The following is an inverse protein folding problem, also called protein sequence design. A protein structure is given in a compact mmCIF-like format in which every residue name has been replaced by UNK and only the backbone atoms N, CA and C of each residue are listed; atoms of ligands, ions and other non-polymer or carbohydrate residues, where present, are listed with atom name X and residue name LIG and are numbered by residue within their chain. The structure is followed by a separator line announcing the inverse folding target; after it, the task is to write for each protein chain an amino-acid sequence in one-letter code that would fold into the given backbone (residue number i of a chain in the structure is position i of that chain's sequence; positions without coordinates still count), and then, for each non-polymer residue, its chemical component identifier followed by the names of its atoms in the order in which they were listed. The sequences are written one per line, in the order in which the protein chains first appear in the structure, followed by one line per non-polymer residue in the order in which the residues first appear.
data_IF_219693594027
#
_entry.id   IF_219693594027
#
_cell.length_a   1.000
_cell.length_b   1.000
_cell.length_c   1.000
_cell.angle_alpha   90.00
_cell.angle_beta   90.00
_cell.angle_gamma   90.00
#
_symmetry.space_group_name_H-M   'P 1'
#
loop_
_entity.id
_entity.type
_entity.pdbx_description
1 polymer ?
#
# COMPACT_ATOMS: atom_id res chain seq x y z
N UNK A 1 9.45 -23.17 -6.38
CA UNK A 1 9.32 -23.01 -4.75
C UNK A 1 8.73 -21.62 -5.48
N UNK A 2 7.28 -21.85 -4.38
CA UNK A 2 6.47 -20.52 -4.64
C UNK A 2 6.56 -19.31 -3.21
N UNK A 3 7.12 -17.86 -3.75
CA UNK A 3 6.59 -16.91 -2.48
C UNK A 3 5.40 -16.36 -2.74
N UNK A 4 5.02 -16.11 -1.83
CA UNK A 4 4.30 -15.62 -1.11
C UNK A 4 4.03 -13.95 -0.86
N UNK A 5 3.40 -13.49 -1.20
CA UNK A 5 3.21 -11.98 -1.05
C UNK A 5 1.72 -11.25 -0.50
N UNK A 6 1.38 -10.99 0.35
CA UNK A 6 0.46 -10.39 0.84
C UNK A 6 0.77 -8.83 1.98
N UNK A 7 -0.48 -7.82 0.49
CA UNK A 7 -0.78 -6.58 0.33
C UNK A 7 -1.26 -5.99 1.42
N UNK A 8 -1.32 -5.47 2.56
CA UNK A 8 -2.19 -4.55 3.13
C UNK A 8 -2.60 -3.31 3.24
N UNK A 9 -3.12 -2.81 2.98
CA UNK A 9 -3.57 -1.63 3.25
C UNK A 9 -3.99 -1.12 4.52
N UNK A 10 -3.59 -0.21 4.98
CA UNK A 10 -3.67 0.64 6.51
C UNK A 10 -4.67 0.64 6.66
N UNK A 11 -5.42 0.99 8.01
CA UNK A 11 -6.69 1.40 8.70
C UNK A 11 -6.92 2.69 8.33
N UNK A 12 -8.25 2.93 8.58
CA UNK A 12 -8.41 4.20 8.52
C UNK A 12 -7.97 5.36 9.05
N UNK A 13 -7.58 6.71 8.28
CA UNK A 13 -6.46 7.59 8.60
C UNK A 13 -7.71 8.88 8.65
N UNK A 14 -7.27 9.76 9.82
CA UNK A 14 -8.03 11.13 9.87
C UNK A 14 -7.97 11.97 8.19
N UNK A 15 -7.44 11.90 7.34
CA UNK A 15 -7.39 12.51 6.49
C UNK A 15 -8.34 11.97 5.08
N UNK A 16 -8.70 10.28 6.05
CA UNK A 16 -10.35 9.76 5.13
C UNK A 16 -11.50 10.40 5.78
N UNK A 17 -11.26 11.06 7.32
CA UNK A 17 -12.45 11.47 7.80
C UNK A 17 -12.60 12.85 7.33
N UNK A 18 -11.18 13.89 7.41
CA UNK A 18 -11.23 15.13 6.55
C UNK A 18 -11.76 15.04 5.49
N UNK A 19 -11.98 14.31 4.60
CA UNK A 19 -12.02 14.47 2.83
C UNK A 19 -10.53 14.99 2.25
N UNK A 20 -9.34 15.11 2.47
CA UNK A 20 -8.72 15.50 2.04
C UNK A 20 -7.67 14.84 0.94
N UNK A 21 -6.94 15.38 0.23
CA UNK A 21 -5.91 14.07 -0.71
C UNK A 21 -4.83 13.94 0.70
N UNK A 22 -4.34 12.34 0.76
CA UNK A 22 -3.86 11.57 1.46
C UNK A 22 -2.71 12.01 0.93
N UNK A 23 -1.99 11.24 0.07
CA UNK A 23 -0.56 11.09 -0.55
C UNK A 23 0.42 10.94 0.44
N UNK A 24 1.24 11.59 0.45
CA UNK A 24 2.22 11.79 1.96
C UNK A 24 1.75 12.79 2.96
N UNK A 25 0.72 13.31 2.64
CA UNK A 25 0.27 13.66 4.24
C UNK A 25 0.43 12.89 5.44
N UNK A 26 1.10 13.25 6.02
CA UNK A 26 1.16 12.24 7.13
C UNK A 26 0.11 12.26 8.63
N UNK A 27 -1.07 11.37 7.96
CA UNK A 27 -1.99 11.78 8.95
C UNK A 27 -2.41 10.21 9.76
N UNK A 28 -2.32 10.60 10.71
CA UNK A 28 -2.61 9.29 11.86
C UNK A 28 -3.93 8.56 11.42
N UNK A 29 -3.37 7.07 11.95
CA UNK A 29 -5.08 6.20 12.12
C UNK A 29 -5.87 6.74 12.86
N UNK A 30 -7.08 6.98 12.84
CA UNK A 30 -8.36 7.17 13.38
C UNK A 30 -8.66 5.91 14.62
N UNK A 31 -9.80 6.32 15.52
CA UNK A 31 -9.85 4.61 16.39
C UNK A 31 -10.65 4.15 15.70
N UNK A 32 -11.25 4.27 14.96
CA UNK A 32 -11.79 3.07 13.86
C UNK A 32 -10.80 2.12 13.08
N UNK A 33 -9.54 3.21 12.71
CA UNK A 33 -8.62 2.57 11.99
C UNK A 33 -7.72 1.51 12.76
N UNK A 34 -7.47 1.61 13.86
CA UNK A 34 -6.89 1.33 14.93
C UNK A 34 -7.91 -0.25 15.42
N UNK A 35 -9.28 0.29 15.37
CA UNK A 35 -10.22 -0.84 15.98
C UNK A 35 -9.84 -1.77 14.55
N UNK A 36 -9.52 -1.86 13.48
CA UNK A 36 -10.47 -2.40 12.12
C UNK A 36 -8.39 -3.05 12.04
N UNK A 37 -7.19 -2.15 12.66
CA UNK A 37 -5.97 -2.96 12.41
C UNK A 37 -5.86 -4.20 13.67
N UNK A 38 -6.67 -3.76 14.86
CA UNK A 38 -6.69 -5.22 15.96
C UNK A 38 -7.20 -5.81 15.17
N UNK A 39 -8.77 -5.79 14.81
CA UNK A 39 -9.96 -6.81 14.65
C UNK A 39 -8.89 -8.24 13.33
N UNK A 40 -8.16 -7.46 12.67
CA UNK A 40 -7.40 -8.18 11.46
C UNK A 40 -5.95 -8.79 12.08
N UNK A 41 -5.71 -8.42 13.23
CA UNK A 41 -4.25 -8.71 14.48
C UNK A 41 -5.00 -9.68 15.18
N UNK A 42 -6.48 -9.99 15.61
CA UNK A 42 -6.95 -11.11 16.08
C UNK A 42 -7.47 -12.16 15.00
N UNK A 43 -7.70 -11.79 13.86
CA UNK A 43 -8.31 -13.23 12.46
C UNK A 43 -6.84 -13.34 12.75
N UNK A 44 -5.39 -13.17 12.41
CA UNK A 44 -4.24 -13.78 11.97
C UNK A 44 -3.57 -14.04 13.04
N UNK A 45 -4.06 -13.83 14.22
CA UNK A 45 -3.58 -14.75 15.32
C UNK A 45 -4.33 -15.95 15.46
N UNK A 46 -6.04 -16.14 15.13
CA UNK A 46 -6.68 -17.58 14.99
C UNK A 46 -7.01 -17.97 13.74
N UNK A 47 -6.01 -17.90 12.85
CA UNK A 47 -6.09 -18.54 11.53
C UNK A 47 -4.43 -17.63 11.22
N UNK A 48 -3.63 -18.16 11.11
CA UNK A 48 -2.21 -17.77 11.37
C UNK A 48 -1.58 -17.93 9.43
N UNK A 49 -1.23 -16.84 9.03
CA UNK A 49 -1.26 -16.71 7.66
C UNK A 49 0.28 -17.36 7.09
N UNK A 50 1.02 -17.54 8.54
CA UNK A 50 3.02 -18.13 8.29
C UNK A 50 3.47 -17.07 7.29
N UNK A 51 3.75 -15.50 8.24
CA UNK A 51 4.64 -14.69 7.62
C UNK A 51 5.80 -15.02 7.95
N UNK A 52 6.79 -14.94 7.45
CA UNK A 52 8.29 -14.97 8.00
C UNK A 52 8.91 -13.92 7.73
N UNK A 53 8.63 -12.61 7.16
CA UNK A 53 9.28 -10.85 7.39
C UNK A 53 7.80 -10.00 7.14
N UNK A 54 8.08 -9.23 7.38
CA UNK A 54 7.08 -8.27 6.54
C UNK A 54 7.97 -6.67 6.39
N UNK A 55 7.26 -5.69 5.70
CA UNK A 55 8.15 -4.33 5.49
C UNK A 55 6.46 -3.39 5.67
N UNK A 56 6.65 -2.27 6.02
CA UNK A 56 5.69 -1.28 6.31
C UNK A 56 6.12 0.26 5.81
N UNK A 57 5.51 0.86 4.88
CA UNK A 57 5.54 2.19 4.68
C UNK A 57 6.04 2.96 5.75
N UNK A 58 6.93 4.14 5.96
CA UNK A 58 7.25 5.08 7.26
C UNK A 58 5.96 6.01 7.11
N UNK A 59 4.72 5.83 6.33
CA UNK A 59 4.26 7.16 7.06
C UNK A 59 3.42 6.69 7.99
N UNK A 60 2.97 7.43 8.80
CA UNK A 60 2.23 7.12 10.32
C UNK A 60 1.25 5.91 10.03
N UNK A 61 0.48 5.98 9.39
CA UNK A 61 -1.09 5.56 9.46
C UNK A 61 -0.63 3.91 8.71
N UNK A 62 0.44 3.78 8.33
CA UNK A 62 0.43 2.67 7.50
C UNK A 62 1.54 1.94 8.68
N UNK A 63 2.77 2.88 9.33
CA UNK A 63 3.67 2.16 10.51
C UNK A 63 2.49 1.88 11.54
N UNK A 64 1.97 2.53 11.69
CA UNK A 64 0.79 2.07 13.07
C UNK A 64 0.09 0.76 13.14
N UNK A 65 -0.46 0.79 11.61
CA UNK A 65 -1.35 -0.34 11.17
C UNK A 65 0.05 -1.57 11.20
N UNK A 66 1.15 -1.60 10.86
CA UNK A 66 1.76 -2.86 10.94
C UNK A 66 2.42 -2.79 12.34
N UNK A 67 2.56 -1.91 13.21
CA UNK A 67 2.70 -2.23 14.72
C UNK A 67 1.90 -3.28 15.36
N UNK A 68 0.76 -2.56 15.15
CA UNK A 68 -0.52 -3.27 15.94
C UNK A 68 -0.77 -4.78 14.83
N UNK A 69 -0.94 -5.38 14.00
CA UNK A 69 -0.71 -6.70 13.02
C UNK A 69 0.41 -7.12 13.16
N UNK A 70 1.91 -6.61 13.65
CA UNK A 70 2.58 -7.62 13.48
C UNK A 70 3.19 -7.86 14.99
N UNK A 71 2.72 -7.57 15.40
CA UNK A 71 2.81 -7.28 17.58
C UNK A 71 2.40 -8.41 17.98
N UNK A 72 1.02 -9.22 18.38
CA UNK A 72 0.78 -9.98 18.74
C UNK A 72 1.36 -11.55 17.89
N UNK A 73 1.73 -11.48 16.46
CA UNK A 73 2.37 -12.54 15.63
C UNK A 73 3.61 -12.68 15.82
N UNK A 74 4.65 -12.17 16.55
CA UNK A 74 5.96 -11.50 17.14
C UNK A 74 6.94 -11.40 15.91
N UNK A 75 5.82 -10.89 14.64
CA UNK A 75 6.87 -10.43 13.51
C UNK A 75 7.54 -9.61 13.66
N UNK A 76 8.46 -9.28 13.37
CA UNK A 76 9.26 -8.11 13.00
C UNK A 76 9.09 -7.61 11.75
N UNK A 77 9.21 -5.89 11.39
CA UNK A 77 8.84 -5.50 10.43
C UNK A 77 9.78 -4.63 9.87
N UNK A 78 9.89 -4.32 8.35
CA UNK A 78 11.29 -3.44 8.09
C UNK A 78 10.48 -2.00 7.33
N UNK A 79 10.46 -1.07 8.07
CA UNK A 79 10.18 0.40 7.99
C UNK A 79 10.92 0.88 6.76
N UNK A 80 9.96 1.45 5.49
CA UNK A 80 10.95 1.69 4.77
C UNK A 80 10.04 3.09 3.50
N UNK A 81 11.00 3.98 3.47
CA UNK A 81 10.17 4.91 2.23
C UNK A 81 10.22 4.70 0.46
N UNK A 82 10.59 3.41 0.32
CA UNK A 82 9.96 2.75 -0.75
C UNK A 82 8.52 2.41 -0.78
N UNK A 83 7.73 2.01 0.24
CA UNK A 83 6.33 1.73 0.53
C UNK A 83 5.82 3.17 0.66
N UNK A 84 6.21 4.35 0.92
CA UNK A 84 5.09 5.43 0.73
C UNK A 84 3.73 5.42 -0.14
N UNK A 85 3.01 6.00 0.12
CA UNK A 85 1.94 6.35 -1.25
C UNK A 85 2.63 7.66 -2.04
N UNK A 86 1.68 7.39 -2.85
CA UNK A 86 1.89 8.10 -4.34
C UNK A 86 1.97 9.46 -4.11
N UNK A 87 3.08 10.60 -4.37
CA UNK A 87 3.19 11.89 -3.89
C UNK A 87 2.25 12.82 -4.31
N UNK A 88 1.49 13.08 -4.07
CA UNK A 88 0.50 13.99 -4.58
C UNK A 88 1.42 15.44 -4.84
N UNK A 89 2.10 15.91 -4.58
CA UNK A 89 2.74 17.39 -4.47
C UNK A 89 1.78 18.04 -3.58
N UNK A 90 2.13 19.30 -4.26
CA UNK A 90 0.95 20.31 -3.61
C UNK A 90 -0.56 19.79 -3.43
N UNK A 91 -1.18 19.21 -3.77
CA UNK A 91 -2.47 18.70 -3.05
C UNK A 91 -2.54 17.77 -2.04
N UNK A 92 -1.78 17.05 -1.77
CA UNK A 92 -1.59 16.34 -0.43
C UNK A 92 -2.25 17.27 1.14
N UNK A 93 -3.20 16.69 1.75
CA UNK A 93 -3.45 17.35 2.56
C UNK A 93 -4.65 18.69 2.46
N UNK A 94 -4.75 18.55 1.08
CA UNK A 94 -6.11 19.96 1.04
C UNK A 94 -7.24 18.91 0.59
N UNK A 95 -8.26 19.97 0.75
CA UNK A 95 -9.53 19.38 0.73
C UNK A 95 -9.55 18.94 -0.89
N UNK A 96 -10.68 18.02 -1.37
CA UNK A 96 -10.76 17.55 -2.90
C UNK A 96 -11.28 19.21 -4.09
N UNK A 97 -12.10 19.62 -3.33
CA UNK A 97 -12.47 20.76 -4.32
C UNK A 97 -11.54 21.91 -4.26
N UNK A 98 -11.20 22.20 -3.05
CA UNK A 98 -9.97 23.52 -3.32
C UNK A 98 -8.45 22.43 -4.36
N UNK A 99 -8.03 21.48 -4.23
CA UNK A 99 -6.54 21.01 -4.71
C UNK A 99 -7.61 20.68 -6.10
N UNK A 100 -9.03 20.40 -6.73
CA UNK A 100 -9.14 20.80 -8.26
C UNK A 100 -9.52 22.31 -8.41
N UNK A 101 -9.27 23.00 -7.30
CA UNK A 101 -9.58 24.56 -8.24
C UNK A 101 -7.94 25.49 -8.33
N UNK A 102 -6.87 25.11 -7.67
CA UNK A 102 -5.86 25.46 -7.51
C UNK A 102 -4.88 24.59 -8.23
N UNK A 103 -5.03 23.31 -8.26
CA UNK A 103 -4.20 22.35 -8.99
C UNK A 103 -4.70 21.56 -9.89
N UNK A 104 -5.58 22.35 -11.15
CA UNK A 104 -6.37 20.97 -11.84
C UNK A 104 -5.37 20.34 -12.33
N UNK A 105 -6.05 19.14 -12.41
CA UNK A 105 -5.01 17.73 -13.74
C UNK A 105 -5.67 17.50 -14.80
N UNK A 106 -4.18 18.01 -15.52
CA UNK A 106 -4.54 17.92 -16.90
C UNK A 106 -5.21 16.38 -17.76
N UNK A 107 -6.11 16.84 -18.90
CA UNK A 107 -6.95 15.85 -19.33
C UNK A 107 -5.90 14.12 -19.58
N UNK A 108 -5.18 14.63 -20.27
CA UNK A 108 -3.85 14.21 -20.55
C UNK A 108 -2.35 14.56 -19.98
N UNK A 109 -1.80 13.26 -19.64
CA UNK A 109 -0.36 13.39 -18.63
C UNK A 109 0.54 12.14 -19.28
N UNK A 110 1.51 12.66 -20.00
CA UNK A 110 2.58 11.91 -20.43
C UNK A 110 3.19 11.13 -19.28
N UNK A 111 3.37 9.90 -18.94
CA UNK A 111 3.98 8.99 -18.13
C UNK A 111 4.73 9.34 -17.38
N UNK A 112 5.84 10.53 -17.50
CA UNK A 112 6.79 11.41 -17.29
C UNK A 112 6.52 12.66 -16.05
N UNK A 113 5.37 12.86 -16.62
CA UNK A 113 4.87 14.54 -16.24
C UNK A 113 4.28 14.22 -14.42
N UNK A 114 4.84 15.05 -14.05
CA UNK A 114 4.16 14.84 -12.10
C UNK A 114 2.72 15.02 -12.32
N UNK A 115 2.26 14.84 -11.24
CA UNK A 115 0.86 14.96 -10.85
C UNK A 115 0.21 16.25 -11.09
N UNK A 116 0.38 16.96 -10.59
CA UNK A 116 0.21 18.59 -11.05
C UNK A 116 1.56 19.41 -11.52
N UNK A 117 1.18 20.75 -12.12
CA UNK A 117 2.08 21.26 -12.59
C UNK A 117 3.45 21.74 -12.11
N UNK A 118 2.86 21.53 -10.53
CA UNK A 118 3.75 21.97 -9.67
C UNK A 118 4.43 21.02 -8.51
N UNK A 119 3.94 19.89 -9.20
CA UNK A 119 4.86 18.75 -8.48
C UNK A 119 4.00 17.55 -8.25
N UNK A 120 4.59 16.66 -7.48
CA UNK A 120 4.03 15.30 -7.52
C UNK A 120 5.32 13.82 -8.04
N UNK A 121 4.71 13.02 -8.10
CA UNK A 121 5.12 11.82 -8.37
C UNK A 121 4.39 11.39 -9.64
N UNK A 122 5.50 11.00 -10.70
CA UNK A 122 4.87 10.71 -12.31
C UNK A 122 4.12 9.16 -12.08
N UNK A 123 3.93 8.61 -13.51
CA UNK A 123 3.71 7.71 -13.28
C UNK A 123 4.76 6.83 -13.30
N UNK A 124 5.49 7.28 -14.44
CA UNK A 124 6.81 6.53 -13.95
C UNK A 124 7.75 6.05 -13.18
N UNK A 125 7.36 7.35 -12.30
CA UNK A 125 8.43 6.97 -11.00
C UNK A 125 7.85 6.39 -9.71
N UNK A 126 6.49 6.52 -9.64
CA UNK A 126 5.56 5.43 -8.84
C UNK A 126 5.92 4.22 -9.15
N UNK A 127 6.20 3.52 -10.85
CA UNK A 127 6.69 1.94 -11.16
C UNK A 127 7.53 2.20 -11.00
N UNK A 128 8.84 3.35 -10.94
CA UNK A 128 10.32 2.28 -10.79
C UNK A 128 10.36 2.53 -9.41
N UNK A 129 9.65 2.76 -8.68
CA UNK A 129 9.50 2.98 -6.95
C UNK A 129 8.86 1.69 -6.81
N UNK A 130 7.98 1.08 -7.11
CA UNK A 130 7.07 -0.41 -7.32
C UNK A 130 8.01 -1.62 -7.33
N UNK A 131 8.83 -1.19 -8.55
CA UNK A 131 9.74 -2.31 -8.80
C UNK A 131 10.71 -2.78 -7.86
N UNK A 132 11.30 -1.53 -7.58
CA UNK A 132 12.71 -1.44 -6.29
C UNK A 132 11.95 -1.82 -5.05
N UNK A 133 11.15 -1.15 -4.42
CA UNK A 133 10.00 -2.67 -3.71
C UNK A 133 9.66 -3.62 -3.83
N UNK A 134 9.60 -4.35 -4.90
CA UNK A 134 9.25 -5.25 -5.02
C UNK A 134 10.66 -6.24 -5.04
N UNK A 135 12.04 -5.61 -5.64
CA UNK A 135 13.20 -6.11 -5.43
C UNK A 135 13.94 -6.22 -3.89
N UNK A 136 13.51 -4.75 -3.26
CA UNK A 136 14.06 -5.17 -1.65
C UNK A 136 13.20 -6.75 -1.55
N UNK A 137 11.97 -6.54 -1.87
CA UNK A 137 11.17 -7.25 -0.63
C UNK A 137 11.69 -9.00 -1.12
N UNK A 138 12.04 -9.14 -2.88
CA UNK A 138 12.62 -10.18 -3.07
C UNK A 138 13.99 -11.02 -2.74
N UNK A 139 14.85 -9.68 -2.62
CA UNK A 139 16.09 -9.75 -1.90
C UNK A 139 16.61 -10.56 -0.59
N UNK A 140 14.95 -9.93 0.09
CA UNK A 140 15.22 -10.11 2.05
C UNK A 140 15.27 -11.80 2.22
N UNK A 141 14.74 -12.44 1.20
CA UNK A 141 14.71 -14.25 1.07
C UNK A 141 13.26 -14.49 1.75
N UNK A 142 12.99 -16.10 2.27
CA UNK A 142 11.78 -16.31 2.71
C UNK A 142 11.06 -17.48 1.55
N UNK A 143 9.54 -17.36 2.37
CA UNK A 143 8.51 -17.83 1.54
C UNK A 143 7.20 -16.89 1.63
N UNK A 144 6.67 -16.24 2.77
CA UNK A 144 5.81 -15.34 2.84
C UNK A 144 6.13 -13.75 3.51
N UNK A 145 5.98 -12.38 2.57
CA UNK A 145 5.99 -11.25 2.95
C UNK A 145 4.78 -10.78 3.33
N UNK A 146 4.49 -10.28 4.65
CA UNK A 146 3.48 -9.17 5.04
C UNK A 146 4.68 -7.74 4.01
N UNK A 147 3.71 -6.87 3.46
CA UNK A 147 3.64 -5.93 3.01
C UNK A 147 2.53 -4.44 3.53
N UNK A 148 2.84 -3.85 4.21
CA UNK A 148 1.91 -2.82 4.84
C UNK A 148 2.05 -1.45 4.25
N UNK A 149 1.21 -0.65 3.20
CA UNK A 149 1.19 -0.03 2.49
C UNK A 149 -0.25 0.74 2.16
N UNK A 150 -0.37 1.57 0.94
CA UNK A 150 -1.06 2.42 0.42
C UNK A 150 -1.83 2.06 -0.70
N UNK A 151 -3.35 2.78 -0.40
CA UNK A 151 -4.07 1.81 -1.86
C UNK A 151 -3.24 2.36 -3.52
N UNK A 152 -3.00 3.61 -3.26
CA UNK A 152 -2.39 3.85 -4.52
C UNK A 152 -1.14 3.23 -5.14
N UNK A 153 -0.03 3.32 -3.92
CA UNK A 153 0.96 2.72 -3.99
C UNK A 153 1.18 0.66 -4.36
N UNK A 154 0.14 -0.07 -3.63
CA UNK A 154 -0.37 -1.26 -3.86
C UNK A 154 -0.71 -1.39 -4.70
N UNK A 155 -1.56 -0.53 -5.67
CA UNK A 155 -2.33 -0.63 -7.15
C UNK A 155 -1.11 -0.82 -7.96
N UNK A 156 0.23 0.56 -7.86
CA UNK A 156 1.48 0.67 -8.41
C UNK A 156 2.14 -1.29 -8.52
N UNK A 157 2.07 -2.04 -7.13
CA UNK A 157 2.84 -3.07 -7.23
C UNK A 157 2.12 -4.20 -7.90
N UNK A 158 1.01 -4.28 -7.53
CA UNK A 158 0.01 -5.01 -8.31
C UNK A 158 -0.05 -5.22 -9.95
N UNK A 159 -0.09 -3.82 -10.42
CA UNK A 159 0.10 -3.37 -11.66
C UNK A 159 1.70 -4.09 -12.49
N UNK A 160 2.63 -4.20 -11.76
CA UNK A 160 4.33 -4.50 -11.72
C UNK A 160 4.22 -5.62 -12.35
N UNK A 161 3.43 -6.41 -11.69
CA UNK A 161 3.19 -7.73 -10.62
C UNK A 161 2.53 -8.89 -11.96
N UNK A 162 1.27 -8.38 -12.28
CA UNK A 162 0.63 -8.33 -13.50
C UNK A 162 0.86 -7.85 -14.55
N UNK A 163 1.10 -6.24 -15.12
CA UNK A 163 0.95 -6.18 -16.32
C UNK A 163 0.08 -5.49 -17.16
N UNK A 164 -0.81 -5.43 -15.62
CA UNK A 164 -2.45 -4.58 -16.00
C UNK A 164 -2.37 -3.71 -15.96
N UNK A 165 -1.42 -2.65 -16.55
CA UNK A 165 -1.52 -0.83 -15.83
C UNK A 165 -2.72 -0.47 -16.14
N UNK A 166 -3.13 -1.30 -16.86
CA UNK A 166 -4.58 -0.01 -16.83
C UNK A 166 -5.80 -0.89 -16.01
N UNK A 167 -5.35 -1.45 -15.04
CA UNK A 167 -6.46 -2.09 -14.05
C UNK A 167 -6.47 -1.13 -13.21
N UNK A 168 -7.74 -0.85 -12.05
CA UNK A 168 -7.47 -0.67 -10.81
C UNK A 168 -8.12 -1.40 -9.82
N UNK A 169 -7.69 -2.19 -8.91
CA UNK A 169 -7.36 -2.81 -7.55
C UNK A 169 -7.85 -2.16 -6.84
N UNK A 170 -9.03 -2.66 -6.19
CA UNK A 170 -9.53 -2.08 -4.89
C UNK A 170 -9.35 -2.60 -3.52
N UNK A 171 -8.99 -1.82 -3.03
CA UNK A 171 -8.50 -1.45 -1.40
C UNK A 171 -8.66 -1.07 -0.18
N UNK A 172 -10.15 -1.26 0.42
CA UNK A 172 -10.46 -0.95 1.67
C UNK A 172 -9.65 -0.54 2.69
N UNK A 173 -10.09 -0.30 3.72
CA UNK A 173 -9.16 0.05 4.99
C UNK A 173 -9.27 -1.28 5.66
N UNK A 174 -7.97 -1.72 6.10
CA UNK A 174 -7.18 -2.86 5.94
C UNK A 174 -7.50 -3.82 5.73
N UNK A 175 -8.00 -3.97 4.22
CA UNK A 175 -8.11 -4.77 2.95
C UNK A 175 -6.82 -5.38 2.27
N UNK A 176 -6.71 -6.67 2.12
CA UNK A 176 -5.22 -7.11 1.61
C UNK A 176 -5.41 -8.06 0.31
N UNK A 177 -4.38 -8.27 -0.43
CA UNK A 177 -4.11 -8.71 -1.52
C UNK A 177 -3.21 -9.83 -1.44
N UNK A 178 -3.75 -10.94 -1.95
CA UNK A 178 -2.57 -12.45 -1.51
C UNK A 178 -2.02 -12.61 -3.35
N UNK A 179 -0.68 -12.99 -3.42
CA UNK A 179 -0.49 -12.89 -4.75
C UNK A 179 0.64 -14.18 -4.06
N UNK A 180 0.93 -15.34 -5.17
CA UNK A 180 1.88 -16.13 -5.74
C UNK A 180 2.38 -15.95 -6.69
N UNK A 181 4.36 -15.78 -6.32
CA UNK A 181 4.74 -15.77 -7.15
C UNK A 181 5.91 -17.22 -7.33
N UNK A 182 5.62 -17.35 -8.78
CA UNK A 182 6.92 -18.54 -9.07
C UNK A 182 7.88 -17.95 -9.26
N UNK A 183 9.00 -18.97 -8.37
CA UNK A 183 10.35 -18.49 -8.68
C UNK A 183 11.05 -19.25 -10.26
N UNK A 184 10.53 -20.33 -10.83
CA UNK A 184 10.76 -20.51 -11.88
C UNK A 184 10.12 -19.83 -13.13
N UNK A 185 9.19 -19.51 -13.33
CA UNK A 185 8.66 -19.34 -14.40
C UNK A 185 8.03 -17.38 -14.29
N UNK A 186 8.39 -16.78 -13.22
CA UNK A 186 8.50 -15.38 -13.48
C UNK A 186 6.98 -14.95 -13.31
N UNK A 187 5.78 -15.64 -12.87
CA UNK A 187 4.40 -15.36 -13.09
C UNK A 187 4.19 -15.46 -11.89
N UNK A 188 2.60 -14.08 -11.88
CA UNK A 188 1.81 -13.38 -9.96
C UNK A 188 0.60 -14.22 -10.56
N UNK A 189 0.49 -15.15 -9.91
CA UNK A 189 -0.90 -15.62 -9.48
C UNK A 189 -1.58 -15.16 -8.26
N UNK A 190 -2.55 -13.70 -8.69
CA UNK A 190 -3.35 -12.75 -7.61
C UNK A 190 -4.63 -14.10 -7.25
N UNK A 191 -4.83 -14.61 -5.76
CA UNK A 191 -5.14 -15.49 -5.44
C UNK A 191 -6.67 -14.63 -4.65
N UNK A 192 -6.01 -13.13 -4.27
CA UNK A 192 -7.64 -12.23 -3.63
C UNK A 192 -7.07 -11.52 -3.66
N UNK A 193 -8.14 -10.07 -4.19
CA UNK A 193 -8.11 -8.67 -3.71
C UNK A 193 -9.29 -8.30 -3.44
N UNK A 194 -8.75 -7.07 -1.79
CA UNK A 194 -9.64 -6.81 -1.19
C UNK A 194 -10.09 -7.40 -0.21
N UNK A 195 -9.85 -8.50 0.39
CA UNK A 195 -10.16 -9.51 1.18
C UNK A 195 -10.18 -8.57 3.03
N UNK A 196 -10.97 -8.75 3.37
CA UNK A 196 -11.44 -8.35 4.60
C UNK A 196 -12.09 -9.19 5.36
N UNK A 197 -11.92 -10.66 5.45
CA UNK A 197 -12.57 -11.26 6.45
C UNK A 197 -12.69 -11.16 8.15
N UNK A 198 -11.29 -10.54 8.58
CA UNK A 198 -11.71 -9.45 9.81
C UNK A 198 -12.90 -8.42 10.40
N UNK A 199 -13.44 -7.89 9.11
CA UNK A 199 -14.48 -6.89 9.15
C UNK A 199 -16.25 -7.41 8.99
#
# INVERSE_FOLDING_TARGET
MTFRLTLLRHGRSRADDENVHEGRYDSPLTEVGRAQARALAAHWQAHPPGFDRAYASTLVRAHETAQIVTRPLALPFTPTPLLMEHDNGPIAGLPHAEARARYPIPDFRHDLSPLTRDGGESQAAIRARALLALELIWQGGGEHALVVSHGGFLNAMLRELTGAHRAWFRFGDTAFATVELSRTSHTALVTGVNLTPHL
#
